data_IF_111478640878
#
_entry.id   IF_111478640878
#
_cell.length_a   1.000
_cell.length_b   1.000
_cell.length_c   1.000
_cell.angle_alpha   90.00
_cell.angle_beta   90.00
_cell.angle_gamma   90.00
#
_symmetry.space_group_name_H-M   'P 1'
#
loop_
_entity.id
_entity.type
_entity.pdbx_description
1 polymer ?
#
# COMPACT_ATOMS: atom_id res chain seq x y z
N UNK A 1 73.10 -3.28 -10.54
CA UNK A 1 72.43 -4.30 -9.73
C UNK A 1 72.64 -3.37 -8.16
N UNK A 2 71.77 -2.94 -7.14
CA UNK A 2 70.07 -2.37 -7.53
C UNK A 2 70.27 -0.70 -7.84
N UNK A 3 68.75 -0.58 -8.10
CA UNK A 3 68.68 1.07 -7.73
C UNK A 3 67.59 1.69 -6.70
N UNK A 4 67.68 2.84 -6.31
CA UNK A 4 66.43 3.89 -6.76
C UNK A 4 66.40 4.50 -5.23
N UNK A 5 66.30 5.54 -5.09
CA UNK A 5 65.49 7.31 -4.43
C UNK A 5 64.22 6.93 -4.25
N UNK A 6 63.53 7.36 -3.22
CA UNK A 6 62.58 8.54 -2.94
C UNK A 6 62.07 8.26 -2.07
N UNK A 7 62.07 9.90 -1.21
CA UNK A 7 61.45 10.78 -0.15
C UNK A 7 59.89 11.01 -0.68
N UNK A 8 59.48 11.17 0.16
CA UNK A 8 58.16 11.02 1.51
C UNK A 8 56.65 11.06 0.16
N UNK A 9 55.42 10.41 0.73
CA UNK A 9 54.28 10.30 0.21
C UNK A 9 53.36 10.94 1.40
N UNK A 10 53.00 12.02 1.23
CA UNK A 10 51.76 12.63 2.37
C UNK A 10 50.89 12.18 2.54
N UNK A 11 50.28 13.28 3.48
CA UNK A 11 49.00 12.31 4.02
C UNK A 11 48.16 12.64 3.01
N UNK A 12 46.92 11.55 2.47
CA UNK A 12 46.07 11.84 2.13
C UNK A 12 44.87 11.35 2.84
N UNK A 13 44.20 12.03 3.91
CA UNK A 13 42.59 11.71 4.00
C UNK A 13 41.73 10.66 3.63
N UNK A 14 42.36 9.68 4.64
CA UNK A 14 40.88 7.99 4.51
C UNK A 14 39.67 8.54 5.59
N UNK A 15 39.37 10.25 5.87
CA UNK A 15 38.53 10.50 6.49
C UNK A 15 37.03 10.83 5.81
N UNK A 16 37.46 10.56 4.57
CA UNK A 16 35.81 10.72 3.62
C UNK A 16 35.21 9.46 2.97
N UNK A 17 35.19 8.34 3.49
CA UNK A 17 34.29 7.51 3.21
C UNK A 17 33.19 8.05 3.89
N UNK A 18 32.20 9.15 3.71
CA UNK A 18 31.21 9.81 4.28
C UNK A 18 30.10 8.73 3.79
N UNK A 19 29.70 8.14 5.26
CA UNK A 19 28.80 7.64 5.88
C UNK A 19 27.52 7.81 5.05
N UNK A 20 27.11 7.53 3.72
CA UNK A 20 26.27 7.82 2.82
C UNK A 20 25.17 7.11 4.05
N UNK A 21 23.65 7.87 4.40
CA UNK A 21 22.46 7.61 5.33
C UNK A 21 22.02 6.32 3.69
N UNK A 22 21.54 5.17 4.08
CA UNK A 22 21.23 4.73 3.25
C UNK A 22 19.74 5.47 3.12
N UNK A 23 18.72 5.70 1.95
CA UNK A 23 17.92 6.35 1.31
C UNK A 23 16.67 5.80 2.67
N UNK A 24 16.26 6.24 3.09
CA UNK A 24 15.14 5.79 3.75
C UNK A 24 13.72 5.71 2.97
N UNK A 25 12.85 4.54 2.93
CA UNK A 25 12.09 3.77 1.77
C UNK A 25 11.07 5.06 1.74
N UNK A 26 11.01 6.14 2.36
CA UNK A 26 10.22 7.16 2.43
C UNK A 26 10.46 8.35 1.84
N UNK A 27 12.33 8.61 1.82
CA UNK A 27 12.61 9.52 0.49
C UNK A 27 12.67 8.69 -0.86
N UNK A 28 12.96 7.38 -1.17
CA UNK A 28 12.61 7.10 -2.38
C UNK A 28 11.45 7.34 -2.69
N UNK A 29 9.98 7.07 -1.98
CA UNK A 29 8.89 7.53 -2.14
C UNK A 29 8.61 8.84 -2.83
N UNK A 30 8.69 9.92 -1.74
CA UNK A 30 9.45 11.20 -2.28
C UNK A 30 9.24 11.65 -3.39
N UNK A 31 10.66 10.94 -3.89
CA UNK A 31 11.38 11.06 -5.10
C UNK A 31 10.42 10.64 -6.06
N UNK A 32 9.88 9.29 -6.06
CA UNK A 32 8.47 9.01 -7.06
C UNK A 32 7.36 9.38 -7.28
N UNK A 33 7.14 10.37 -6.09
CA UNK A 33 5.95 10.82 -6.11
C UNK A 33 6.39 12.69 -7.08
N UNK A 34 7.55 13.26 -6.35
CA UNK A 34 7.64 14.30 -7.54
C UNK A 34 8.07 14.20 -9.09
N UNK A 35 8.50 12.90 -9.00
CA UNK A 35 8.64 12.40 -10.52
C UNK A 35 7.48 11.95 -11.06
N UNK A 36 6.17 11.03 -10.72
CA UNK A 36 4.73 11.15 -11.10
C UNK A 36 3.89 12.55 -10.81
N UNK A 37 4.16 13.59 -10.29
CA UNK A 37 3.86 14.69 -10.40
C UNK A 37 4.17 15.47 -12.00
N UNK A 38 5.28 15.27 -12.66
CA UNK A 38 6.03 15.37 -13.62
C UNK A 38 5.13 15.17 -14.93
N UNK A 39 4.85 13.96 -14.51
CA UNK A 39 3.49 13.09 -15.81
C UNK A 39 4.88 11.85 -15.87
N UNK A 40 5.44 11.75 -15.23
CA UNK A 40 6.25 10.12 -15.25
C UNK A 40 5.56 8.93 -14.86
N UNK A 41 4.97 8.54 -16.23
CA UNK A 41 4.23 7.28 -15.99
C UNK A 41 5.03 6.08 -15.28
N UNK A 42 6.15 5.97 -15.03
CA UNK A 42 7.16 4.67 -14.82
C UNK A 42 7.20 5.35 -13.35
N UNK A 43 7.58 6.20 -12.72
CA UNK A 43 7.35 6.63 -11.68
C UNK A 43 6.29 6.32 -10.37
N UNK A 44 4.84 6.48 -11.00
CA UNK A 44 3.64 6.07 -10.65
C UNK A 44 3.39 4.78 -10.80
N UNK A 45 4.32 4.18 -11.42
CA UNK A 45 4.13 2.49 -11.52
C UNK A 45 5.00 1.75 -10.33
N UNK A 46 6.05 2.54 -10.26
CA UNK A 46 7.07 2.17 -8.88
C UNK A 46 5.71 2.63 -7.13
N UNK A 47 5.45 4.00 -7.62
CA UNK A 47 4.60 3.91 -6.81
C UNK A 47 3.32 3.57 -6.24
N UNK A 48 2.67 2.61 -7.23
CA UNK A 48 1.69 1.62 -6.88
C UNK A 48 2.72 0.04 -6.76
N UNK A 49 3.69 -0.02 -6.79
CA UNK A 49 4.01 -1.37 -6.33
C UNK A 49 4.59 -1.52 -5.43
N UNK A 50 5.16 -0.24 -4.72
CA UNK A 50 5.54 -0.33 -3.43
C UNK A 50 4.01 -0.20 -2.25
N UNK A 51 2.92 0.27 -2.60
CA UNK A 51 1.87 0.48 -2.15
C UNK A 51 0.73 -0.65 -2.08
N UNK A 52 0.86 -1.40 -2.97
CA UNK A 52 0.03 -2.11 -3.48
C UNK A 52 -0.26 -3.26 -2.31
N UNK A 53 0.40 -3.82 -1.76
CA UNK A 53 -0.14 -4.74 -0.50
C UNK A 53 -0.60 -3.60 0.28
N UNK A 54 -0.33 -2.93 0.57
CA UNK A 54 -0.69 -1.85 2.38
C UNK A 54 -1.93 -1.28 1.53
N UNK A 55 -2.38 -1.03 0.70
CA UNK A 55 -3.82 -0.33 -0.07
C UNK A 55 -4.47 -1.41 -0.31
N UNK A 56 -4.58 -2.81 -0.39
CA UNK A 56 -5.23 -3.58 -1.21
C UNK A 56 -5.34 -4.85 -0.04
N UNK A 57 -4.40 -4.62 1.21
CA UNK A 57 -5.20 -5.10 2.48
C UNK A 57 -6.05 -4.20 2.98
N UNK A 58 -5.69 -2.76 3.01
CA UNK A 58 -6.95 -2.08 3.60
C UNK A 58 -8.29 -2.20 2.51
N UNK A 59 -8.40 -2.10 2.17
CA UNK A 59 -9.29 -2.50 0.97
C UNK A 59 -10.66 -3.57 1.26
N UNK A 60 -9.64 -5.02 1.41
CA UNK A 60 -10.33 -6.31 1.95
C UNK A 60 -10.84 -5.73 3.40
N UNK A 61 -10.24 -5.20 4.29
CA UNK A 61 -10.76 -4.97 5.19
C UNK A 61 -10.76 -3.81 6.03
N UNK A 62 -11.94 -3.12 4.68
CA UNK A 62 -13.27 -2.38 4.97
C UNK A 62 -14.56 -2.70 3.72
N UNK A 63 -13.72 -3.82 2.50
CA UNK A 63 -14.96 -4.39 1.83
C UNK A 63 -15.49 -5.80 2.51
N UNK A 64 -14.29 -6.43 2.99
CA UNK A 64 -15.12 -7.29 3.70
C UNK A 64 -14.86 -8.54 2.60
N UNK A 65 -14.68 -8.20 1.17
CA UNK A 65 -14.40 -9.91 0.13
C UNK A 65 -13.56 -9.36 -0.78
N UNK A 66 -12.77 -10.10 -1.56
CA UNK A 66 -11.71 -9.76 -1.78
C UNK A 66 -12.16 -9.02 -3.70
N UNK A 67 -13.78 -9.52 -4.20
CA UNK A 67 -14.00 -8.99 -5.33
C UNK A 67 -13.89 -7.29 -5.35
N UNK A 68 -14.82 -7.00 -4.34
CA UNK A 68 -14.80 -5.68 -3.94
C UNK A 68 -13.64 -4.95 -3.43
N UNK A 69 -12.69 -5.86 -3.19
CA UNK A 69 -11.29 -4.60 -2.68
C UNK A 69 -10.50 -5.10 -4.34
N UNK A 70 -10.47 -5.76 -4.95
CA UNK A 70 -9.71 -5.28 -6.41
C UNK A 70 -10.34 -3.88 -7.20
N UNK A 71 -11.69 -3.82 -6.83
CA UNK A 71 -12.50 -2.71 -7.72
C UNK A 71 -11.69 -1.42 -6.97
N UNK A 72 -12.11 -1.55 -5.74
CA UNK A 72 -11.53 -0.28 -4.53
C UNK A 72 -10.22 0.20 -4.56
N UNK A 73 -9.50 -0.97 -5.02
CA UNK A 73 -7.66 -0.35 -4.96
C UNK A 73 -7.74 0.06 -6.78
N UNK A 74 -8.23 -0.84 -7.36
CA UNK A 74 -8.01 -0.15 -8.93
C UNK A 74 -8.68 1.39 -8.75
N UNK A 75 -9.74 1.66 -8.53
CA UNK A 75 -10.53 2.77 -8.70
C UNK A 75 -9.86 3.66 -7.61
N UNK A 76 -8.98 3.15 -6.70
CA UNK A 76 -8.08 4.17 -5.69
C UNK A 76 -6.81 5.05 -6.55
N UNK A 77 -6.08 3.88 -7.09
CA UNK A 77 -5.23 4.32 -8.02
C UNK A 77 -5.51 4.97 -9.18
N UNK A 78 -6.48 4.65 -10.03
CA UNK A 78 -6.94 5.56 -10.83
C UNK A 78 -7.23 7.09 -10.18
N UNK A 79 -7.99 7.39 -9.44
CA UNK A 79 -7.90 8.70 -8.65
C UNK A 79 -7.01 9.18 -8.35
N UNK A 80 -5.59 8.38 -7.32
CA UNK A 80 -4.28 8.56 -6.78
C UNK A 80 -3.94 9.13 -8.58
N UNK A 81 -3.92 8.38 -9.38
CA UNK A 81 -3.13 8.91 -10.57
C UNK A 81 -3.49 10.87 -11.14
N UNK A 82 -5.12 10.62 -11.18
CA UNK A 82 -5.30 12.11 -11.42
C UNK A 82 -5.41 13.35 -10.62
N UNK A 83 -5.35 12.77 -9.52
CA UNK A 83 -5.00 13.48 -8.16
C UNK A 83 -3.49 14.36 -8.05
N UNK A 84 -2.95 13.45 -8.28
CA UNK A 84 -1.20 13.63 -8.07
C UNK A 84 -0.87 14.85 -8.20
N UNK A 85 -0.80 15.43 -9.71
CA UNK A 85 -0.41 16.87 -10.05
C UNK A 85 -0.97 17.52 -8.98
N UNK A 86 -1.77 17.27 -8.26
CA UNK A 86 -2.41 18.60 -7.03
C UNK A 86 -1.99 17.96 -5.44
N UNK A 87 -1.70 16.78 -5.66
CA UNK A 87 -1.50 16.48 -3.74
C UNK A 87 -0.01 17.79 -3.84
N UNK A 88 -0.01 18.26 -2.68
CA UNK A 88 0.55 19.57 -2.01
C UNK A 88 1.56 19.25 -0.99
N UNK A 89 1.68 17.74 -1.22
CA UNK A 89 3.06 17.07 0.41
C UNK A 89 2.59 17.20 1.54
N UNK A 90 1.38 18.09 2.22
CA UNK A 90 1.39 18.21 3.58
C UNK A 90 0.72 16.67 4.34
N UNK A 91 1.38 15.92 3.80
CA UNK A 91 1.21 14.05 4.44
C UNK A 91 1.93 13.69 3.42
N UNK A 92 2.35 12.17 4.36
CA UNK A 92 3.13 10.97 3.28
C UNK A 92 2.02 10.47 2.12
N UNK A 93 2.40 10.56 1.46
CA UNK A 93 1.97 9.60 0.08
C UNK A 93 1.37 8.68 0.38
N UNK A 94 1.25 7.62 1.36
CA UNK A 94 0.97 6.19 2.03
C UNK A 94 -0.47 6.81 2.46
N UNK A 95 -0.40 8.20 3.78
CA UNK A 95 -1.34 8.33 4.64
C UNK A 95 -2.34 9.20 3.13
N UNK A 96 -1.86 10.25 2.33
CA UNK A 96 -2.91 10.62 1.54
C UNK A 96 -3.49 9.33 1.00
N UNK A 97 -3.09 8.46 0.27
CA UNK A 97 -3.53 6.64 -0.59
C UNK A 97 -4.67 6.08 0.18
N UNK A 98 -4.21 5.75 1.66
CA UNK A 98 -5.16 5.32 2.80
C UNK A 98 -6.20 6.29 2.90
N UNK A 99 -6.34 7.26 2.60
CA UNK A 99 -7.38 8.17 2.60
C UNK A 99 -8.46 7.97 1.41
N UNK A 100 -7.72 7.94 0.50
CA UNK A 100 -8.30 7.35 -0.90
C UNK A 100 -9.00 5.90 -1.07
N UNK A 101 -8.11 5.40 -0.42
CA UNK A 101 -8.92 3.80 -0.95
C UNK A 101 -10.24 3.82 0.63
N UNK A 102 -10.27 4.29 1.78
CA UNK A 102 -10.93 4.29 2.50
C UNK A 102 -12.62 4.88 1.89
N UNK A 103 -12.26 6.10 1.16
CA UNK A 103 -13.15 7.11 0.23
C UNK A 103 -13.93 6.01 -1.04
N UNK A 104 -13.12 5.17 -1.86
CA UNK A 104 -13.65 4.43 -2.51
C UNK A 104 -14.10 3.36 -1.77
N UNK A 105 -14.03 2.97 -1.17
CA UNK A 105 -14.35 1.77 -0.19
C UNK A 105 -15.77 2.14 0.23
N UNK A 106 -15.89 3.40 0.81
CA UNK A 106 -17.02 3.89 0.87
C UNK A 106 -18.22 4.02 0.03
N UNK A 107 -18.04 4.19 -1.06
CA UNK A 107 -18.50 4.65 -2.12
C UNK A 107 -18.66 2.77 -2.80
N UNK A 108 -17.94 2.12 -2.73
CA UNK A 108 -18.43 0.96 -3.27
C UNK A 108 -19.46 0.17 -2.22
N UNK A 109 -19.44 -0.07 -0.59
CA UNK A 109 -20.10 -0.50 -0.24
C UNK A 109 -22.11 0.32 0.46
N UNK A 110 -22.06 1.93 -0.18
CA UNK A 110 -22.90 2.62 -0.25
C UNK A 110 -23.81 1.55 -1.70
N UNK A 111 -22.70 1.63 -3.10
CA UNK A 111 -23.72 0.80 -4.29
C UNK A 111 -24.10 -0.94 -3.64
N UNK A 112 -23.21 -1.34 -3.01
CA UNK A 112 -23.38 -2.63 -2.87
C UNK A 112 -24.95 -2.88 -1.65
N UNK A 113 -25.13 -2.00 -0.55
CA UNK A 113 -26.26 -1.77 0.11
C UNK A 113 -27.89 -1.61 -0.62
N UNK A 114 -27.60 -0.64 -1.88
CA UNK A 114 -28.68 0.13 -3.23
C UNK A 114 -28.78 -1.55 -4.02
N UNK A 115 -27.96 -2.12 -4.58
CA UNK A 115 -28.06 -3.32 -5.06
C UNK A 115 -29.07 -4.54 -4.32
N UNK A 116 -28.69 -4.84 -3.00
CA UNK A 116 -28.77 -5.82 -2.02
C UNK A 116 -30.68 -5.29 -1.73
N UNK A 117 -30.59 -4.58 -1.60
CA UNK A 117 -32.29 -3.68 -1.64
C UNK A 117 -33.26 -3.85 -2.64
N UNK A 118 -32.51 -4.13 -3.62
CA UNK A 118 -33.28 -4.37 -4.79
C UNK A 118 -33.85 -5.42 -5.54
N UNK A 119 -32.87 -6.74 -4.73
CA UNK A 119 -33.05 -8.08 -4.84
C UNK A 119 -33.20 -9.08 -3.67
N UNK A 120 -34.16 -9.75 -3.59
CA UNK A 120 -33.91 -10.79 -2.31
C UNK A 120 -32.73 -11.42 -2.23
N UNK A 121 -32.60 -12.27 -1.06
CA UNK A 121 -31.49 -12.57 -0.66
C UNK A 121 -31.40 -13.63 -1.50
N UNK A 122 -30.00 -14.18 -1.73
CA UNK A 122 -29.51 -15.45 -2.21
C UNK A 122 -28.36 -15.56 -1.62
N UNK A 123 -28.61 -16.65 -0.81
CA UNK A 123 -27.03 -17.15 0.17
C UNK A 123 -26.40 -17.34 -0.44
N UNK A 124 -25.50 -16.43 -0.95
CA UNK A 124 -24.05 -16.14 -1.13
C UNK A 124 -23.40 -17.54 -0.78
N UNK A 125 -22.53 -18.60 -1.14
CA UNK A 125 -21.90 -19.34 -0.68
C UNK A 125 -20.41 -18.79 -0.96
N UNK A 126 -19.48 -18.91 0.37
CA UNK A 126 -17.88 -18.20 0.25
C UNK A 126 -17.43 -19.29 -0.71
N UNK A 127 -16.17 -18.83 -1.61
CA UNK A 127 -15.51 -19.19 -2.50
C UNK A 127 -14.43 -19.14 -1.95
N UNK A 128 -13.70 -20.38 -1.58
CA UNK A 128 -12.02 -19.89 -0.86
C UNK A 128 -10.83 -19.70 -2.40
N UNK A 129 -9.88 -19.10 -2.18
CA UNK A 129 -9.41 -18.45 -3.03
C UNK A 129 -8.22 -18.20 -2.51
N UNK A 130 -7.82 -19.24 -1.66
CA UNK A 130 -6.08 -18.67 -1.00
C UNK A 130 -5.48 -20.23 -1.45
N UNK A 131 -4.72 -20.30 -2.14
CA UNK A 131 -2.59 -20.61 -1.82
C UNK A 131 -2.46 -21.04 -2.87
N UNK A 132 -1.66 -20.06 -3.40
CA UNK A 132 0.17 -20.86 -4.44
C UNK A 132 1.36 -19.58 -3.16
N UNK A 133 2.24 -20.60 -3.16
CA UNK A 133 3.48 -20.11 -2.17
C UNK A 133 3.32 -20.46 -0.68
N UNK A 134 3.74 -21.42 0.05
CA UNK A 134 4.23 -21.49 0.98
C UNK A 134 3.48 -21.89 2.05
N UNK A 135 2.75 -23.05 2.68
CA UNK A 135 2.08 -23.37 3.67
C UNK A 135 2.43 -23.45 5.10
N UNK A 136 3.80 -23.85 5.25
CA UNK A 136 3.97 -23.85 6.93
C UNK A 136 4.38 -22.96 7.84
N UNK A 137 5.03 -21.84 7.11
CA UNK A 137 4.60 -19.92 7.86
C UNK A 137 3.50 -19.92 7.54
N UNK A 138 3.11 -19.99 7.36
CA UNK A 138 1.36 -19.56 6.83
C UNK A 138 0.14 -19.24 7.92
N UNK A 139 0.06 -20.66 8.69
CA UNK A 139 -1.11 -21.02 9.12
C UNK A 139 -1.55 -20.45 9.93
N UNK A 140 -0.52 -20.09 11.06
CA UNK A 140 -0.69 -19.50 12.12
C UNK A 140 -1.05 -17.68 11.87
N UNK A 141 -0.04 -17.14 10.98
CA UNK A 141 -0.74 -15.63 10.60
C UNK A 141 -1.48 -15.49 9.85
N UNK A 142 -2.33 -16.91 8.67
CA UNK A 142 -3.08 -16.59 8.24
C UNK A 142 -4.87 -17.23 8.71
N UNK A 143 -4.43 -17.93 9.52
CA UNK A 143 -5.35 -17.94 10.83
C UNK A 143 -5.99 -16.71 11.22
N UNK A 144 -5.34 -15.87 12.08
CA UNK A 144 -5.20 -14.93 12.65
C UNK A 144 -5.91 -13.79 12.10
N UNK A 145 -5.50 -13.68 10.54
CA UNK A 145 -5.95 -12.91 9.78
C UNK A 145 -7.57 -13.02 8.93
N UNK A 146 -7.96 -14.07 9.32
CA UNK A 146 -8.97 -15.16 8.64
C UNK A 146 -10.20 -14.23 9.74
N UNK A 147 -9.48 -14.62 11.27
CA UNK A 147 -10.40 -14.70 12.42
C UNK A 147 -11.01 -13.07 12.41
N UNK A 148 -9.65 -12.38 12.39
CA UNK A 148 -10.04 -11.23 12.16
C UNK A 148 -10.92 -10.32 10.50
N UNK A 149 -10.74 -10.74 9.65
CA UNK A 149 -11.78 -10.51 8.86
C UNK A 149 -13.38 -10.77 9.19
N UNK A 150 -13.44 -12.29 9.77
CA UNK A 150 -14.78 -12.94 9.70
C UNK A 150 -15.32 -12.05 11.06
N UNK A 151 -14.20 -11.30 12.00
CA UNK A 151 -14.83 -10.65 12.97
C UNK A 151 -14.87 -9.04 12.44
N UNK A 152 -14.63 -8.70 11.61
CA UNK A 152 -14.94 -7.64 10.73
C UNK A 152 -16.01 -7.52 10.32
N UNK A 153 -16.27 -8.67 9.42
CA UNK A 153 -17.68 -8.97 8.90
C UNK A 153 -18.89 -9.32 9.40
N UNK A 154 -18.98 -9.86 10.62
CA UNK A 154 -19.94 -9.64 11.47
C UNK A 154 -20.64 -7.94 11.99
N UNK A 155 -19.75 -6.80 11.58
CA UNK A 155 -19.82 -5.28 12.05
C UNK A 155 -20.73 -4.73 10.57
N UNK A 156 -21.69 -3.97 10.83
CA UNK A 156 -21.93 -3.23 9.48
C UNK A 156 -21.23 -2.71 8.93
N UNK A 157 -21.49 -2.07 7.70
CA UNK A 157 -20.19 -0.96 6.49
C UNK A 157 -19.66 -0.24 7.07
N UNK A 158 -20.51 0.92 8.11
CA UNK A 158 -20.37 1.83 8.61
C UNK A 158 -19.17 1.67 10.35
N UNK A 159 -20.07 0.39 11.12
CA UNK A 159 -18.86 0.25 12.18
C UNK A 159 -17.86 -0.67 12.06
N UNK A 160 -17.45 -1.03 10.74
CA UNK A 160 -16.54 -1.69 10.55
C UNK A 160 -15.37 -0.56 9.66
N UNK A 161 -15.66 0.65 8.92
CA UNK A 161 -14.58 0.98 8.85
C UNK A 161 -14.59 2.26 10.10
N UNK A 162 -15.19 2.63 10.63
CA UNK A 162 -14.64 3.22 12.21
C UNK A 162 -13.48 2.50 12.82
N UNK A 163 -13.61 1.14 12.68
CA UNK A 163 -12.85 0.21 13.67
C UNK A 163 -11.52 0.10 12.76
N UNK A 164 -11.61 -0.32 11.57
CA UNK A 164 -10.35 -0.30 10.68
C UNK A 164 -9.57 1.16 10.30
N UNK A 165 -10.60 2.30 10.27
CA UNK A 165 -9.48 3.45 10.54
C UNK A 165 -8.98 4.07 11.79
N UNK A 166 -9.35 3.54 12.65
CA UNK A 166 -9.06 3.48 14.61
C UNK A 166 -7.38 2.81 14.72
N UNK A 167 -7.42 1.74 14.15
CA UNK A 167 -6.30 1.00 14.60
C UNK A 167 -5.06 0.85 13.66
N UNK A 168 -4.91 2.20 13.16
CA UNK A 168 -3.56 2.24 12.44
C UNK A 168 -2.96 3.93 13.03
#
# INVERSE_FOLDING_TARGET
MQPRTRKPADTEDSSALVERPLPRVQDELSSLVAAAQQGDESAFELLVQATYVQTYTLAVRLTGNSEDARDVTQEAYLRAYRALPKFRGESQFSTWMYRVTANCASTQMQRRVRHRHSKLPETDELIDLRSEYNPELRAEAGDLRNRLLVALDTLPPKLRAVVVLRDV
#
